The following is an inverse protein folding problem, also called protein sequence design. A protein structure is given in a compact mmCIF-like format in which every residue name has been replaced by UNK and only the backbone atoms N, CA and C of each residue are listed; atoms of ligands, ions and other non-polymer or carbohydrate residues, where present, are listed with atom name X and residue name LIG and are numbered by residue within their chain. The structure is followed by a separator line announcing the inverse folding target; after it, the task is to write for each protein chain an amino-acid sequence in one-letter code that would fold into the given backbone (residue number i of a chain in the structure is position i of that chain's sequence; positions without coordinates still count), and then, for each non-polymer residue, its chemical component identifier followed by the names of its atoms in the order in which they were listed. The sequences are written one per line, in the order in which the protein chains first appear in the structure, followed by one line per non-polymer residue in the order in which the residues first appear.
data_IF_882814342049
#
_entry.id   IF_882814342049
#
_cell.length_a   1.000
_cell.length_b   1.000
_cell.length_c   1.000
_cell.angle_alpha   90.00
_cell.angle_beta   90.00
_cell.angle_gamma   90.00
#
_symmetry.space_group_name_H-M   'P 1'
#
loop_
_entity.id
_entity.type
_entity.pdbx_description
1 polymer ?
#
# COMPACT_ATOMS: atom_id res chain seq x y z
N UNK A 1 -38.91 43.90 -20.18
CA UNK A 1 -37.86 43.38 -21.23
C UNK A 1 -36.18 43.38 -21.14
N UNK A 2 -35.88 43.43 -20.21
CA UNK A 2 -34.16 43.37 -20.12
C UNK A 2 -33.57 43.12 -19.68
N UNK A 3 -34.56 41.26 -18.86
CA UNK A 3 -33.37 40.55 -18.13
C UNK A 3 -32.89 39.36 -19.39
N UNK A 4 -33.87 39.12 -20.02
CA UNK A 4 -33.11 38.21 -21.42
C UNK A 4 -31.88 38.56 -21.86
N UNK A 5 -31.15 39.55 -22.07
CA UNK A 5 -29.98 39.44 -22.58
C UNK A 5 -28.72 39.51 -22.21
N UNK A 6 -29.10 39.77 -20.11
CA UNK A 6 -28.50 39.25 -19.30
C UNK A 6 -27.92 37.82 -19.37
N UNK A 7 -28.51 36.84 -19.74
CA UNK A 7 -28.00 35.58 -19.88
C UNK A 7 -27.41 35.06 -20.96
N UNK A 8 -27.76 35.89 -21.94
CA UNK A 8 -27.09 35.81 -23.22
C UNK A 8 -25.54 35.98 -23.26
N UNK A 9 -25.72 37.13 -22.86
CA UNK A 9 -24.02 37.83 -22.33
C UNK A 9 -22.65 36.60 -21.61
N UNK A 10 -23.61 36.27 -20.23
CA UNK A 10 -23.04 34.91 -20.34
C UNK A 10 -22.90 33.87 -19.87
N UNK A 11 -23.37 33.39 -20.93
CA UNK A 11 -23.51 31.83 -21.70
C UNK A 11 -22.25 31.28 -22.17
N UNK A 12 -21.37 32.16 -22.69
CA UNK A 12 -20.00 31.29 -22.46
C UNK A 12 -19.44 31.09 -21.20
N UNK A 13 -19.12 31.95 -20.12
CA UNK A 13 -18.84 31.61 -18.82
C UNK A 13 -19.54 30.60 -18.40
N UNK A 14 -21.18 30.30 -18.12
CA UNK A 14 -21.78 29.48 -17.55
C UNK A 14 -21.56 27.95 -18.39
N UNK A 15 -21.05 27.82 -19.67
CA UNK A 15 -20.65 26.89 -20.10
C UNK A 15 -19.44 26.26 -19.79
N UNK A 16 -18.21 27.79 -19.95
CA UNK A 16 -16.54 27.18 -19.16
C UNK A 16 -16.90 26.38 -17.73
N UNK A 17 -17.61 27.05 -17.09
CA UNK A 17 -18.29 26.50 -15.83
C UNK A 17 -18.71 24.86 -15.66
N UNK A 18 -19.70 24.82 -16.09
CA UNK A 18 -20.16 23.45 -16.30
C UNK A 18 -19.47 22.18 -17.10
N UNK A 19 -18.05 22.77 -18.07
CA UNK A 19 -17.56 21.41 -18.58
C UNK A 19 -16.32 21.53 -17.34
N UNK A 20 -15.97 22.53 -16.84
CA UNK A 20 -15.15 22.37 -15.61
C UNK A 20 -15.64 21.56 -14.41
N UNK A 21 -17.03 21.69 -14.16
CA UNK A 21 -17.28 20.70 -13.11
C UNK A 21 -17.83 19.91 -13.61
N UNK A 22 -17.86 19.19 -14.76
CA UNK A 22 -18.37 18.21 -15.06
C UNK A 22 -16.65 17.18 -15.59
N UNK A 23 -15.84 17.73 -15.98
CA UNK A 23 -14.62 17.58 -15.90
C UNK A 23 -13.76 16.76 -14.41
N UNK A 24 -14.07 17.95 -13.31
CA UNK A 24 -13.86 17.74 -11.99
C UNK A 24 -14.21 16.17 -11.37
N UNK A 25 -15.63 16.28 -11.92
CA UNK A 25 -16.43 14.79 -11.35
C UNK A 25 -16.08 13.62 -11.81
N UNK A 26 -15.79 13.53 -13.13
CA UNK A 26 -15.13 11.97 -14.31
C UNK A 26 -14.02 12.08 -13.63
N UNK A 27 -12.59 12.83 -13.29
CA UNK A 27 -11.77 12.49 -12.99
C UNK A 27 -11.56 11.75 -11.46
N UNK A 28 -12.61 12.41 -10.32
CA UNK A 28 -12.86 11.42 -9.09
C UNK A 28 -13.14 10.90 -9.05
N UNK A 29 -13.98 10.51 -10.03
CA UNK A 29 -14.65 8.43 -10.29
C UNK A 29 -13.62 7.49 -10.16
N UNK A 30 -12.51 8.35 -11.18
CA UNK A 30 -11.73 7.27 -11.93
C UNK A 30 -10.09 6.96 -10.61
N UNK A 31 -9.88 7.70 -9.65
CA UNK A 31 -9.12 7.77 -8.96
C UNK A 31 -9.22 6.72 -8.04
N UNK A 32 -10.09 5.98 -7.62
CA UNK A 32 -10.66 5.12 -6.72
C UNK A 32 -10.21 3.72 -6.98
N UNK A 33 -8.94 3.19 -6.97
CA UNK A 33 -8.12 1.64 -6.26
C UNK A 33 -9.70 1.13 -6.17
N UNK A 34 -10.77 0.23 -7.32
CA UNK A 34 -11.70 -0.43 -7.24
C UNK A 34 -10.86 -2.01 -6.73
N UNK A 35 -10.85 -1.95 -5.36
CA UNK A 35 -11.15 -2.61 -4.32
C UNK A 35 -12.27 -3.85 -4.52
N UNK A 36 -13.61 -3.04 -4.95
CA UNK A 36 -14.59 -3.60 -5.21
C UNK A 36 -14.81 -5.13 -5.86
N UNK A 37 -13.92 -5.07 -7.13
CA UNK A 37 -13.80 -5.71 -7.82
C UNK A 37 -13.00 -7.58 -6.96
N UNK A 38 -12.20 -7.35 -6.08
CA UNK A 38 -11.81 -8.33 -4.92
C UNK A 38 -13.12 -9.09 -4.28
N UNK A 39 -14.32 -8.60 -4.05
CA UNK A 39 -15.34 -8.97 -3.39
C UNK A 39 -15.67 -9.92 -4.12
N UNK A 40 -15.51 -10.44 -5.60
CA UNK A 40 -16.17 -11.06 -6.33
C UNK A 40 -15.79 -12.46 -6.04
N UNK A 41 -14.45 -12.88 -5.34
CA UNK A 41 -14.09 -13.99 -5.34
C UNK A 41 -14.16 -14.32 -3.86
N UNK A 42 -14.39 -15.92 -3.71
CA UNK A 42 -14.59 -16.39 -2.32
C UNK A 42 -13.13 -16.35 -2.08
N UNK A 43 -12.92 -15.25 -1.31
CA UNK A 43 -11.86 -14.61 -0.13
C UNK A 43 -12.10 -15.54 1.40
N UNK A 44 -11.16 -16.26 1.93
CA UNK A 44 -11.75 -16.60 3.44
C UNK A 44 -10.37 -15.94 4.19
N UNK A 45 -10.44 -15.04 5.23
CA UNK A 45 -9.84 -14.94 6.48
C UNK A 45 -8.95 -16.08 6.22
N UNK A 46 -7.72 -15.99 6.08
CA UNK A 46 -6.71 -17.32 7.24
C UNK A 46 -6.10 -16.63 8.02
N UNK A 47 -6.23 -17.47 9.31
CA UNK A 47 -5.63 -17.47 10.87
C UNK A 47 -4.14 -17.46 10.16
N UNK A 48 -2.77 -16.54 9.88
CA UNK A 48 -1.63 -16.70 9.98
C UNK A 48 -1.10 -16.78 11.71
N UNK A 49 -0.42 -18.24 11.84
CA UNK A 49 0.34 -18.01 13.41
C UNK A 49 1.25 -17.02 12.65
N UNK A 50 1.60 -15.97 13.90
CA UNK A 50 2.74 -15.08 14.29
C UNK A 50 3.21 -15.32 15.61
N UNK A 51 4.58 -14.79 15.75
CA UNK A 51 5.51 -15.07 17.21
C UNK A 51 5.72 -13.20 17.33
N UNK A 52 5.20 -12.95 18.54
CA UNK A 52 5.17 -11.40 19.05
C UNK A 52 6.06 -11.42 20.06
N UNK A 53 7.13 -10.35 20.06
CA UNK A 53 7.77 -9.81 21.43
C UNK A 53 7.76 -8.24 21.10
N UNK A 54 8.59 -7.82 22.18
CA UNK A 54 9.16 -6.34 22.53
C UNK A 54 10.17 -6.34 21.17
N UNK A 55 9.83 -4.95 20.51
CA UNK A 55 10.74 -4.59 19.41
C UNK A 55 12.09 -5.34 19.34
N UNK A 56 12.65 -4.85 20.77
CA UNK A 56 13.65 -4.46 20.94
C UNK A 56 14.32 -6.19 21.24
N UNK A 57 13.65 -6.83 21.97
CA UNK A 57 14.33 -8.38 21.86
C UNK A 57 14.16 -9.14 20.22
N UNK A 58 13.19 -9.01 19.83
CA UNK A 58 12.83 -9.24 18.28
C UNK A 58 14.44 -8.87 17.41
N UNK A 59 14.24 -7.61 17.43
CA UNK A 59 15.41 -7.17 16.86
C UNK A 59 16.53 -7.87 17.09
N UNK A 60 17.18 -7.84 19.12
CA UNK A 60 18.23 -8.34 19.34
C UNK A 60 18.40 -9.51 19.02
N UNK A 61 17.11 -10.83 18.90
CA UNK A 61 17.83 -11.89 18.51
C UNK A 61 17.98 -11.97 17.07
N UNK A 62 17.14 -11.31 15.88
CA UNK A 62 17.79 -11.54 14.88
C UNK A 62 18.88 -11.04 14.03
N UNK A 63 19.28 -9.84 15.33
CA UNK A 63 21.07 -9.70 14.83
C UNK A 63 21.73 -10.84 15.22
N UNK A 64 21.80 -11.24 16.35
CA UNK A 64 22.16 -12.81 17.22
C UNK A 64 22.18 -13.90 16.23
N UNK A 65 21.21 -14.07 15.39
CA UNK A 65 21.35 -15.26 14.51
C UNK A 65 21.83 -15.01 12.92
N UNK A 66 22.30 -13.76 13.10
CA UNK A 66 22.83 -13.20 11.81
C UNK A 66 22.08 -12.60 10.53
N UNK A 67 20.80 -12.19 10.96
CA UNK A 67 19.81 -11.34 10.19
C UNK A 67 19.81 -10.32 10.02
N UNK A 68 20.47 -9.62 8.84
CA UNK A 68 19.96 -8.48 8.33
C UNK A 68 19.02 -7.43 7.79
N UNK A 69 18.54 -7.04 8.04
CA UNK A 69 17.08 -5.40 6.93
C UNK A 69 18.12 -5.35 5.66
N UNK A 70 17.14 -5.96 5.00
CA UNK A 70 17.30 -5.98 3.17
C UNK A 70 15.86 -5.12 2.99
N UNK A 71 15.12 -4.90 2.80
CA UNK A 71 13.57 -4.43 2.91
C UNK A 71 12.98 -3.93 3.74
N UNK A 72 12.43 -3.10 3.62
CA UNK A 72 11.12 -1.92 4.19
C UNK A 72 9.88 -1.91 3.40
N UNK A 73 8.82 -2.54 3.63
CA UNK A 73 7.75 -1.75 2.67
C UNK A 73 6.30 -1.17 4.20
N UNK A 74 5.63 -0.73 3.34
CA UNK A 74 4.69 0.23 4.21
C UNK A 74 3.24 0.08 4.11
N UNK A 75 2.69 -0.61 4.84
CA UNK A 75 1.11 -0.55 4.64
C UNK A 75 0.47 0.99 5.09
N UNK A 76 -0.35 1.14 4.46
CA UNK A 76 -1.25 2.18 4.55
C UNK A 76 -2.83 1.75 4.56
N UNK A 77 -3.27 3.14 5.77
CA UNK A 77 -4.81 2.81 5.88
C UNK A 77 -5.44 3.17 4.59
N UNK A 78 -6.82 2.22 4.44
CA UNK A 78 -7.50 2.60 3.14
C UNK A 78 -6.74 1.66 1.78
N UNK A 79 -5.77 1.01 1.81
CA UNK A 79 -5.36 1.39 0.34
C UNK A 79 -4.69 1.93 -0.67
N UNK A 80 -4.45 2.92 -0.12
CA UNK A 80 -4.62 4.62 -0.15
C UNK A 80 -3.12 4.95 -0.04
N UNK A 81 -1.93 5.77 -1.03
CA UNK A 81 -1.03 6.33 -0.85
C UNK A 81 -0.92 7.31 0.03
N UNK A 82 -1.80 8.05 -0.28
CA UNK A 82 -1.95 9.32 0.73
C UNK A 82 -2.65 8.79 2.29
N UNK A 83 -2.79 7.40 2.59
CA UNK A 83 -3.40 6.87 3.69
C UNK A 83 -2.29 6.91 5.07
N UNK A 84 -2.78 6.90 6.04
CA UNK A 84 -1.52 6.96 7.15
C UNK A 84 -1.08 5.72 7.43
N UNK A 85 0.13 5.69 7.77
CA UNK A 85 0.86 4.66 7.89
C UNK A 85 0.23 3.70 8.99
N UNK A 86 0.28 2.17 8.50
CA UNK A 86 -0.84 1.43 9.38
C UNK A 86 0.02 -0.09 9.72
N UNK A 87 0.83 -0.12 9.12
CA UNK A 87 1.99 -0.96 9.88
C UNK A 87 3.28 -0.74 8.80
N UNK A 88 4.33 -1.38 9.36
CA UNK A 88 5.73 -1.59 8.30
C UNK A 88 5.92 -2.91 8.58
N UNK A 89 6.24 -3.27 7.08
CA UNK A 89 6.68 -5.09 6.73
C UNK A 89 8.45 -4.89 6.36
N UNK A 90 9.04 -5.87 7.37
CA UNK A 90 10.35 -5.52 7.29
C UNK A 90 10.79 -7.29 6.99
N UNK A 91 12.12 -7.25 5.70
CA UNK A 91 12.50 -8.47 5.19
C UNK A 91 13.92 -8.09 5.47
N UNK A 92 13.94 -9.61 6.29
CA UNK A 92 15.47 -9.61 6.83
C UNK A 92 15.97 -10.84 5.86
N UNK A 93 17.66 -11.19 5.65
CA UNK A 93 18.02 -12.00 4.92
C UNK A 93 19.05 -12.04 5.74
N UNK A 94 19.27 -13.94 6.20
CA UNK A 94 20.48 -14.46 6.76
C UNK A 94 21.93 -13.97 6.05
N UNK A 95 22.77 -13.92 6.56
CA UNK A 95 24.39 -13.38 6.06
C UNK A 95 24.94 -14.89 6.61
N UNK A 96 24.47 -16.10 7.01
CA UNK A 96 25.06 -17.33 7.19
C UNK A 96 24.60 -18.45 5.87
N UNK A 97 23.26 -18.57 6.24
CA UNK A 97 22.87 -18.95 5.23
C UNK A 97 22.12 -18.06 3.86
N UNK A 98 22.30 -18.18 2.93
CA UNK A 98 21.77 -17.61 1.60
C UNK A 98 20.53 -18.24 1.08
N UNK A 99 19.22 -17.46 0.75
CA UNK A 99 18.13 -17.60 0.89
C UNK A 99 17.38 -18.33 1.59
N UNK A 100 17.83 -17.44 3.29
CA UNK A 100 17.13 -17.52 4.38
C UNK A 100 16.81 -16.11 4.58
N UNK A 101 14.77 -16.11 4.50
CA UNK A 101 14.31 -14.62 4.71
C UNK A 101 13.20 -14.75 6.11
N UNK A 102 13.61 -13.97 6.94
CA UNK A 102 12.46 -13.30 8.35
C UNK A 102 12.00 -12.22 7.62
N UNK A 103 10.54 -12.44 7.52
CA UNK A 103 9.11 -11.07 7.20
C UNK A 103 8.89 -10.55 8.86
N UNK A 104 8.93 -9.85 9.28
CA UNK A 104 8.34 -9.19 10.34
C UNK A 104 6.96 -7.91 10.13
N UNK A 105 6.29 -8.03 11.08
CA UNK A 105 5.27 -6.40 11.04
C UNK A 105 5.02 -6.42 12.15
N UNK A 106 5.35 -4.89 12.23
CA UNK A 106 5.16 -4.05 13.49
C UNK A 106 4.10 -3.04 12.83
N UNK A 107 3.27 -2.08 13.89
CA UNK A 107 2.67 -0.83 13.96
C UNK A 107 3.36 0.30 14.75
N UNK A 108 2.81 1.54 14.18
CA UNK A 108 3.45 2.74 14.87
C UNK A 108 3.23 2.66 15.87
N UNK A 109 1.79 2.26 16.60
CA UNK A 109 1.25 2.50 17.59
C UNK A 109 1.83 1.38 19.00
N UNK A 110 2.42 0.01 18.25
CA UNK A 110 2.75 -1.62 19.13
C UNK A 110 4.56 -1.32 19.76
N UNK A 111 4.69 -1.76 20.85
CA UNK A 111 6.01 -2.06 20.71
C UNK A 111 6.28 -3.31 20.68
N UNK A 112 5.55 -3.99 20.12
CA UNK A 112 5.91 -5.15 20.02
C UNK A 112 5.91 -5.79 18.31
N UNK A 113 6.78 -6.22 17.97
CA UNK A 113 7.21 -6.82 16.51
C UNK A 113 6.95 -8.25 16.30
N UNK A 114 6.14 -8.47 15.40
CA UNK A 114 5.46 -9.88 15.10
C UNK A 114 6.47 -10.55 14.13
N UNK A 115 6.99 -12.10 13.52
CA UNK A 115 7.47 -12.58 12.93
C UNK A 115 6.46 -13.11 11.93
N UNK A 116 6.21 -12.86 10.72
CA UNK A 116 4.97 -13.54 9.97
C UNK A 116 5.14 -14.63 9.33
N UNK A 117 6.49 -15.12 9.38
CA UNK A 117 7.38 -15.73 8.56
C UNK A 117 8.17 -16.27 8.10
N UNK A 118 9.15 -17.37 8.04
CA UNK A 118 10.81 -17.73 8.11
C UNK A 118 9.95 -18.70 6.70
N UNK A 119 11.13 -18.22 5.57
CA UNK A 119 11.16 -19.07 4.10
C UNK A 119 12.94 -19.40 3.88
N UNK A 120 12.77 -20.39 3.38
CA UNK A 120 14.00 -20.89 2.94
C UNK A 120 14.08 -21.13 1.16
N UNK A 121 15.29 -21.21 1.29
CA UNK A 121 15.69 -21.37 -0.44
C UNK A 121 14.92 -19.85 -1.20
N UNK A 122 15.06 -18.95 -0.95
CA UNK A 122 14.18 -17.71 -1.14
C UNK A 122 15.28 -17.39 -2.54
N UNK A 123 14.59 -16.54 -3.82
CA UNK A 123 15.34 -16.69 -5.18
C UNK A 123 14.27 -15.36 -5.59
N UNK A 124 14.91 -13.87 -5.42
CA UNK A 124 14.41 -13.16 -5.82
C UNK A 124 14.46 -13.23 -7.41
N UNK A 125 13.55 -12.66 -8.13
CA UNK A 125 12.83 -13.42 -9.19
C UNK A 125 12.98 -11.79 -10.18
N UNK A 126 14.10 -11.70 -11.13
CA UNK A 126 14.15 -10.79 -11.96
C UNK A 126 13.05 -10.29 -12.50
N UNK A 127 12.43 -8.64 -12.48
CA UNK A 127 11.69 -8.30 -12.83
C UNK A 127 11.91 -7.90 -14.14
N UNK A 128 11.92 -8.62 -15.23
CA UNK A 128 12.56 -7.87 -16.77
C UNK A 128 11.06 -7.05 -16.82
N UNK A 129 11.85 -5.31 -16.85
CA UNK A 129 10.77 -4.14 -16.89
C UNK A 129 10.03 -4.43 -19.00
N UNK A 130 8.24 -5.02 -18.67
CA UNK A 130 7.75 -4.98 -20.05
C UNK A 130 8.36 -3.57 -20.80
N UNK A 131 9.00 -3.64 -21.47
CA UNK A 131 9.27 -3.03 -22.94
C UNK A 131 8.40 -2.47 -24.12
N UNK A 132 6.64 -2.90 -23.57
CA UNK A 132 5.70 -2.64 -23.82
C UNK A 132 4.99 -1.82 -23.37
N UNK A 133 5.27 -0.67 -23.52
CA UNK A 133 4.46 0.73 -23.33
C UNK A 133 4.14 1.13 -24.77
#
# INVERSE_FOLDING_TARGET
MKMKNKILDNLPIIFVALVFVFGMTLTWNHAKADWQGMSQYPWQPMTVPMWCGPIDEVNMVLEREGYVAVEVAFGRAGASPEGELAYAVTTYASNDTPGHIVRTIETPEQVDKCIMNMLFDYKALEIKPSTNL
#
